data_IF_079600457722
#
_entry.id   IF_079600457722
#
_cell.length_a   1.000
_cell.length_b   1.000
_cell.length_c   1.000
_cell.angle_alpha   90.00
_cell.angle_beta   90.00
_cell.angle_gamma   90.00
#
_symmetry.space_group_name_H-M   'P 1'
#
loop_
_entity.id
_entity.type
_entity.pdbx_description
1 polymer ?
#
# COMPACT_ATOMS: atom_id res chain seq x y z
N UNK A 1 -21.27 -22.52 -14.57
CA UNK A 1 -22.38 -21.50 -13.87
C UNK A 1 -20.36 -20.36 -13.63
N UNK A 2 -21.61 -19.35 -13.91
CA UNK A 2 -20.51 -18.53 -13.43
C UNK A 2 -20.61 -18.06 -12.04
N UNK A 3 -19.22 -18.35 -11.46
CA UNK A 3 -18.81 -17.75 -10.24
C UNK A 3 -19.41 -16.31 -9.87
N UNK A 4 -20.37 -15.92 -9.09
CA UNK A 4 -20.44 -14.63 -8.90
C UNK A 4 -18.96 -14.33 -8.28
N UNK A 5 -18.50 -12.86 -8.54
CA UNK A 5 -17.22 -12.62 -8.18
C UNK A 5 -16.98 -12.51 -6.72
N UNK A 6 -17.26 -13.11 -5.33
CA UNK A 6 -16.50 -12.78 -4.49
C UNK A 6 -15.18 -12.38 -3.86
N UNK A 7 -15.57 -11.06 -3.23
CA UNK A 7 -14.34 -10.39 -2.89
C UNK A 7 -13.96 -10.47 -1.05
N UNK A 8 -12.83 -10.42 -1.25
CA UNK A 8 -12.40 -11.10 0.00
C UNK A 8 -12.27 -9.48 0.62
N UNK A 9 -13.07 -8.54 1.72
CA UNK A 9 -12.89 -7.70 2.38
C UNK A 9 -11.65 -7.80 4.24
N UNK A 10 -10.89 -7.11 3.81
CA UNK A 10 -9.72 -7.25 5.15
C UNK A 10 -9.98 -5.07 5.70
N UNK A 11 -10.40 -5.53 6.77
CA UNK A 11 -10.09 -4.30 7.94
C UNK A 11 -9.17 -4.28 8.70
N UNK A 12 -8.14 -3.81 8.06
CA UNK A 12 -6.52 -3.60 9.13
C UNK A 12 -6.88 -2.39 10.05
N UNK A 13 -5.82 -2.51 11.08
CA UNK A 13 -5.76 -1.66 12.27
C UNK A 13 -4.84 -0.74 11.27
N UNK A 14 -4.75 0.62 12.55
CA UNK A 14 -3.41 1.51 12.03
C UNK A 14 -2.26 0.95 12.29
N UNK A 15 -1.16 1.49 11.09
CA UNK A 15 -0.07 0.60 11.06
C UNK A 15 0.93 1.27 10.16
N UNK A 16 2.24 1.33 10.48
CA UNK A 16 3.02 2.03 9.75
C UNK A 16 3.03 1.61 8.33
N UNK A 17 4.10 2.78 7.96
CA UNK A 17 4.22 2.98 6.34
C UNK A 17 4.44 1.75 5.48
N UNK A 18 5.68 1.15 6.38
CA UNK A 18 6.24 0.16 5.74
C UNK A 18 5.66 -1.35 6.08
N UNK A 19 4.58 -1.29 7.31
CA UNK A 19 4.20 -2.49 7.30
C UNK A 19 2.85 -3.01 6.68
N UNK A 20 2.31 -1.38 6.07
CA UNK A 20 0.70 -1.45 5.25
C UNK A 20 1.84 -1.82 3.75
N UNK A 21 2.79 -1.50 3.34
CA UNK A 21 3.60 -2.34 2.23
C UNK A 21 3.82 -3.51 2.11
N UNK A 22 4.38 -3.74 3.04
CA UNK A 22 4.81 -5.46 3.08
C UNK A 22 3.41 -6.23 3.32
N UNK A 23 2.27 -5.92 3.71
CA UNK A 23 0.91 -6.43 3.84
C UNK A 23 0.20 -6.48 2.15
N UNK A 24 0.22 -5.35 1.57
CA UNK A 24 0.02 -5.14 0.36
C UNK A 24 0.24 -6.00 -0.87
N UNK A 25 1.57 -6.06 -0.71
CA UNK A 25 2.41 -7.15 -1.67
C UNK A 25 2.47 -8.38 -1.31
N UNK A 26 2.17 -8.68 0.19
CA UNK A 26 1.92 -10.02 0.56
C UNK A 26 0.46 -10.25 -0.61
N UNK A 27 -0.50 -9.78 -0.12
CA UNK A 27 -2.12 -9.79 -0.74
C UNK A 27 -1.90 -10.11 -2.46
N UNK A 28 -0.71 -9.23 -2.76
CA UNK A 28 -0.69 -9.24 -4.50
C UNK A 28 -0.04 -10.44 -4.70
N UNK A 29 0.91 -10.92 -4.31
CA UNK A 29 2.11 -11.84 -4.64
C UNK A 29 0.60 -13.95 -3.99
N UNK A 30 -0.06 -13.20 -2.80
CA UNK A 30 -0.62 -14.37 -2.50
C UNK A 30 -1.84 -14.41 -3.89
N UNK A 31 -2.65 -13.28 -4.51
CA UNK A 31 -3.15 -13.46 -5.80
C UNK A 31 -2.50 -14.29 -6.89
N UNK A 32 -1.35 -13.60 -6.84
CA UNK A 32 -0.96 -13.96 -8.42
C UNK A 32 -0.43 -15.62 -8.06
N UNK A 33 -0.16 -16.34 -7.09
CA UNK A 33 0.69 -17.36 -7.00
C UNK A 33 -0.20 -18.48 -6.47
N UNK A 34 -1.39 -17.88 -5.60
CA UNK A 34 -2.50 -18.90 -5.29
C UNK A 34 -3.80 -18.71 -5.59
N UNK A 35 -4.19 -17.86 -6.51
CA UNK A 35 -5.39 -18.21 -7.11
C UNK A 35 -6.87 -17.19 -5.91
N UNK A 36 -6.08 -16.24 -4.98
CA UNK A 36 -6.90 -16.49 -3.95
C UNK A 36 -7.85 -14.87 -4.59
N UNK A 37 -9.20 -14.95 -3.62
CA UNK A 37 -10.26 -13.65 -4.12
C UNK A 37 -9.83 -12.74 -4.26
N UNK A 38 -10.65 -11.80 -4.92
CA UNK A 38 -10.28 -10.18 -5.02
C UNK A 38 -10.51 -9.52 -3.84
N UNK A 39 -8.99 -9.20 -3.09
CA UNK A 39 -9.31 -8.23 -2.01
C UNK A 39 -9.25 -6.95 -2.08
N UNK A 40 -10.55 -6.64 -1.22
CA UNK A 40 -10.56 -4.81 -0.64
C UNK A 40 -9.70 -4.79 0.71
N UNK A 41 -8.88 -4.09 0.62
CA UNK A 41 -8.59 -3.70 2.20
C UNK A 41 -8.48 -2.30 2.59
N UNK A 42 -9.22 -1.86 3.69
CA UNK A 42 -9.28 -0.81 4.69
C UNK A 42 -8.09 -0.79 4.98
N UNK A 43 -7.38 0.35 5.54
CA UNK A 43 -6.33 0.69 6.26
C UNK A 43 -5.69 2.13 6.63
N UNK A 44 -5.18 2.42 7.89
CA UNK A 44 -4.98 3.36 7.81
C UNK A 44 -3.41 3.48 8.73
N UNK A 45 -2.75 4.76 8.72
CA UNK A 45 -1.43 4.82 8.83
C UNK A 45 -1.19 5.83 9.76
N UNK A 46 -0.31 5.35 10.65
CA UNK A 46 0.69 6.21 12.00
C UNK A 46 2.37 6.07 12.03
N UNK A 47 3.12 6.84 12.12
CA UNK A 47 2.75 8.48 11.70
C UNK A 47 1.95 8.45 10.09
N UNK A 48 1.71 9.64 10.23
CA UNK A 48 1.28 10.26 8.67
C UNK A 48 2.41 9.74 7.71
N UNK A 49 2.33 9.03 6.73
CA UNK A 49 2.95 8.86 5.70
C UNK A 49 2.68 9.20 3.81
N UNK A 50 3.26 9.57 3.13
CA UNK A 50 3.09 9.72 1.67
C UNK A 50 3.58 8.51 1.24
N UNK A 51 2.45 7.76 0.28
CA UNK A 51 3.15 7.19 -0.84
C UNK A 51 3.63 8.09 -2.17
N UNK A 52 4.85 7.71 -2.70
CA UNK A 52 5.42 7.97 -3.88
C UNK A 52 5.28 7.03 -5.08
N UNK A 53 4.55 7.29 -6.03
CA UNK A 53 3.78 6.74 -6.80
C UNK A 53 5.26 6.41 -7.83
N UNK A 54 5.11 5.50 -8.56
CA UNK A 54 6.65 4.33 -9.48
C UNK A 54 6.97 5.72 -10.29
N UNK A 55 6.38 6.81 -10.91
CA UNK A 55 6.58 7.63 -12.23
C UNK A 55 6.75 8.96 -11.55
N UNK A 56 6.56 9.24 -9.87
CA UNK A 56 7.17 10.45 -9.51
C UNK A 56 8.56 10.01 -9.06
N UNK A 57 9.46 11.32 -9.35
CA UNK A 57 11.09 10.99 -9.81
C UNK A 57 11.42 11.68 -8.31
N UNK A 58 12.43 11.12 -7.79
CA UNK A 58 12.95 11.27 -6.27
C UNK A 58 13.47 12.37 -6.06
N UNK A 59 14.20 13.69 -7.31
CA UNK A 59 14.17 14.73 -6.88
C UNK A 59 13.09 15.63 -7.43
N UNK A 60 12.00 15.30 -6.86
CA UNK A 60 10.88 16.05 -6.71
C UNK A 60 11.21 17.26 -5.38
N UNK A 61 10.91 18.64 -5.57
CA UNK A 61 11.84 19.46 -4.35
C UNK A 61 10.84 19.33 -3.53
N UNK A 62 9.06 18.87 -3.77
CA UNK A 62 8.68 18.82 -2.82
C UNK A 62 8.54 17.64 -2.03
N UNK A 63 9.28 16.68 -2.08
CA UNK A 63 9.92 15.17 -1.04
C UNK A 63 11.01 16.16 0.45
N UNK A 64 11.29 17.06 -0.09
CA UNK A 64 12.16 17.72 0.99
C UNK A 64 11.45 18.55 1.81
N UNK A 65 10.43 18.91 1.80
CA UNK A 65 9.00 19.29 2.56
C UNK A 65 8.75 18.71 3.20
N UNK A 66 8.29 17.38 2.74
CA UNK A 66 7.50 16.46 3.93
C UNK A 66 8.86 15.92 4.46
N UNK A 67 9.91 15.94 4.25
CA UNK A 67 10.79 15.28 5.10
C UNK A 67 10.88 16.09 6.12
N UNK A 68 10.97 17.43 5.79
CA UNK A 68 10.69 18.49 7.20
C UNK A 68 9.82 18.52 7.73
N UNK A 69 8.68 17.93 7.46
CA UNK A 69 7.55 17.88 8.17
C UNK A 69 7.26 16.76 9.45
N UNK A 70 8.40 15.13 8.90
CA UNK A 70 8.54 14.43 9.93
C UNK A 70 7.34 13.80 9.22
N UNK A 71 7.33 13.56 8.08
CA UNK A 71 6.19 12.30 7.50
C UNK A 71 7.04 11.21 7.11
N UNK A 72 6.56 9.72 7.25
CA UNK A 72 7.25 8.51 6.43
C UNK A 72 6.92 8.50 5.40
N UNK A 73 8.30 8.70 3.75
CA UNK A 73 8.02 8.59 3.02
C UNK A 73 8.79 7.08 2.39
N UNK A 74 7.63 6.28 1.52
CA UNK A 74 7.79 5.29 0.90
C UNK A 74 7.79 5.14 -0.53
N UNK A 75 8.72 4.51 -1.07
CA UNK A 75 8.71 4.43 -2.85
C UNK A 75 8.15 3.30 -2.83
N UNK A 76 7.09 2.73 -4.18
CA UNK A 76 6.54 1.63 -4.41
C UNK A 76 7.38 1.79 -5.67
N UNK A 77 8.49 0.76 -5.73
CA UNK A 77 9.39 0.18 -7.18
C UNK A 77 8.02 -1.03 -7.53
N UNK A 78 7.76 -1.43 -8.27
CA UNK A 78 6.96 -2.25 -9.11
C UNK A 78 7.68 -3.52 -9.87
#
# INVERSE_FOLDING_TARGET
MAREKEWRLIESNCLDAYTNMAIDEAVFAMREKLGILATLRFYSWKPVAICIGYFQRMEDPSLKEYKRQKLTIELHSS
#
